data_IF_530807008707
#
_entry.id   IF_530807008707
#
_cell.length_a   1.000
_cell.length_b   1.000
_cell.length_c   1.000
_cell.angle_alpha   90.00
_cell.angle_beta   90.00
_cell.angle_gamma   90.00
#
_symmetry.space_group_name_H-M   'P 1'
#
loop_
_entity.id
_entity.type
_entity.pdbx_description
1 polymer ?
#
# COMPACT_ATOMS: atom_id res chain seq x y z
N UNK A 1 -25.45 52.20 -37.34
CA UNK A 1 -24.70 51.42 -36.15
C UNK A 1 -24.99 50.93 -34.99
N UNK A 2 -26.00 51.13 -34.55
CA UNK A 2 -26.65 49.93 -33.47
C UNK A 2 -26.90 48.88 -33.65
N UNK A 3 -26.87 48.05 -34.45
CA UNK A 3 -26.47 46.86 -34.69
C UNK A 3 -25.71 46.20 -34.90
N UNK A 4 -24.42 46.51 -34.87
CA UNK A 4 -23.11 46.57 -35.43
C UNK A 4 -22.28 46.58 -33.75
N UNK A 5 -23.18 47.24 -32.64
CA UNK A 5 -22.89 47.39 -32.00
C UNK A 5 -23.59 46.18 -30.70
N UNK A 6 -24.58 45.45 -31.28
CA UNK A 6 -25.63 44.66 -30.50
C UNK A 6 -24.79 42.96 -30.65
N UNK A 7 -24.24 43.17 -32.27
CA UNK A 7 -23.66 41.87 -32.15
C UNK A 7 -22.16 41.54 -31.87
N UNK A 8 -21.89 42.52 -31.83
CA UNK A 8 -20.04 43.09 -30.75
C UNK A 8 -20.37 42.40 -29.26
N UNK A 9 -21.43 43.07 -28.69
CA UNK A 9 -21.47 42.93 -27.56
C UNK A 9 -21.85 41.25 -27.11
N UNK A 10 -23.08 40.53 -28.10
CA UNK A 10 -22.96 39.39 -27.99
C UNK A 10 -22.60 38.17 -28.81
N UNK A 11 -21.16 38.62 -29.47
CA UNK A 11 -19.92 38.03 -29.89
C UNK A 11 -18.88 38.10 -28.38
N UNK A 12 -18.79 38.49 -27.95
CA UNK A 12 -18.12 38.98 -26.62
C UNK A 12 -18.95 38.50 -25.42
N UNK A 13 -19.88 38.26 -25.73
CA UNK A 13 -20.06 37.57 -24.13
C UNK A 13 -20.41 36.13 -24.40
N UNK A 14 -20.44 35.62 -25.56
CA UNK A 14 -20.20 33.98 -26.40
C UNK A 14 -18.60 33.61 -26.04
N UNK A 15 -17.91 34.85 -26.22
CA UNK A 15 -16.48 34.27 -26.03
C UNK A 15 -16.03 33.91 -24.54
N UNK A 16 -16.86 34.18 -23.97
CA UNK A 16 -16.29 34.57 -22.41
C UNK A 16 -16.90 33.02 -21.36
N UNK A 17 -17.39 32.03 -22.09
CA UNK A 17 -17.87 30.62 -21.02
C UNK A 17 -17.14 29.71 -21.69
N UNK A 18 -16.13 29.76 -22.32
CA UNK A 18 -15.51 28.17 -22.74
C UNK A 18 -15.39 27.60 -21.18
N UNK A 19 -15.95 26.75 -20.50
CA UNK A 19 -15.74 25.97 -19.31
C UNK A 19 -14.33 25.17 -19.83
N UNK A 20 -13.79 25.57 -18.89
CA UNK A 20 -12.00 24.86 -19.24
C UNK A 20 -12.71 23.63 -18.61
N UNK A 21 -12.30 22.58 -19.30
CA UNK A 21 -12.67 21.08 -19.21
C UNK A 21 -11.58 20.39 -18.09
N UNK A 22 -12.51 19.47 -17.52
CA UNK A 22 -12.40 18.62 -16.32
C UNK A 22 -10.65 18.59 -16.11
N UNK A 23 -9.72 17.97 -17.12
CA UNK A 23 -8.92 17.30 -17.02
C UNK A 23 -7.76 19.13 -17.10
N UNK A 24 -8.39 20.41 -17.78
CA UNK A 24 -7.54 21.35 -17.41
C UNK A 24 -7.51 22.40 -16.30
N UNK A 25 -9.29 21.36 -15.54
CA UNK A 25 -9.05 22.08 -13.86
C UNK A 25 -8.37 21.40 -13.03
N UNK A 26 -7.89 19.82 -13.40
CA UNK A 26 -7.11 19.20 -12.52
C UNK A 26 -5.69 19.17 -13.05
N UNK A 27 -5.33 19.65 -13.92
CA UNK A 27 -4.04 20.73 -14.24
C UNK A 27 -3.64 21.72 -12.99
N UNK A 28 -4.84 22.71 -13.60
CA UNK A 28 -4.45 24.02 -13.03
C UNK A 28 -4.36 23.46 -11.53
N UNK A 29 -4.82 23.01 -10.85
CA UNK A 29 -5.09 22.59 -9.47
C UNK A 29 -3.45 22.21 -9.11
N UNK A 30 -2.96 21.44 -10.19
CA UNK A 30 -1.72 20.91 -10.30
C UNK A 30 -0.83 22.09 -9.76
N UNK A 31 -1.15 22.82 -10.37
CA UNK A 31 -0.06 24.29 -10.58
C UNK A 31 0.16 25.02 -9.12
N UNK A 32 -0.44 24.91 -8.09
CA UNK A 32 -0.17 25.48 -6.58
C UNK A 32 0.76 24.79 -6.26
N UNK A 33 1.71 25.74 -5.20
CA UNK A 33 3.05 25.69 -4.98
C UNK A 33 2.96 24.35 -3.57
N UNK A 34 1.81 24.33 -2.96
CA UNK A 34 1.19 22.64 -2.44
C UNK A 34 1.17 21.46 -3.24
N UNK A 35 0.58 21.26 -4.11
CA UNK A 35 0.06 20.59 -5.07
C UNK A 35 1.40 20.25 -6.13
N UNK A 36 2.18 21.22 -6.50
CA UNK A 36 3.79 20.48 -6.49
C UNK A 36 4.44 19.83 -5.68
N UNK A 37 4.58 20.12 -4.30
CA UNK A 37 4.93 19.32 -3.28
C UNK A 37 4.59 18.13 -2.86
N UNK A 38 3.15 17.87 -2.66
CA UNK A 38 2.45 16.58 -2.83
C UNK A 38 2.94 15.70 -3.88
N UNK A 39 2.78 16.21 -5.10
CA UNK A 39 3.59 15.58 -6.53
C UNK A 39 4.96 14.84 -6.05
N UNK A 40 5.54 15.78 -6.10
CA UNK A 40 6.84 15.58 -5.98
C UNK A 40 7.43 14.65 -4.90
N UNK A 41 6.83 15.06 -3.93
CA UNK A 41 7.36 13.81 -2.63
C UNK A 41 6.41 12.97 -2.22
N UNK A 42 5.01 12.61 -2.67
CA UNK A 42 4.19 11.29 -2.45
C UNK A 42 3.74 10.94 -3.96
N UNK A 43 2.96 11.14 -4.43
CA UNK A 43 2.33 10.64 -5.76
C UNK A 43 3.22 10.49 -6.69
N UNK A 44 4.65 11.24 -6.99
CA UNK A 44 5.54 10.74 -7.91
C UNK A 44 6.66 9.65 -7.31
N UNK A 45 6.72 9.15 -6.43
CA UNK A 45 7.85 8.31 -5.77
C UNK A 45 6.75 7.52 -5.67
N UNK A 46 5.04 7.30 -5.40
CA UNK A 46 3.92 6.49 -5.35
C UNK A 46 4.20 5.73 -6.57
N UNK A 47 3.63 6.77 -7.52
CA UNK A 47 3.47 6.35 -8.79
C UNK A 47 4.51 5.37 -9.59
N UNK A 48 5.93 5.71 -9.52
CA UNK A 48 7.15 5.03 -10.14
C UNK A 48 7.09 3.90 -9.21
N UNK A 49 6.82 3.75 -7.89
CA UNK A 49 7.26 2.74 -7.32
C UNK A 49 5.65 1.80 -7.60
N UNK A 50 4.31 1.92 -8.22
CA UNK A 50 3.53 1.16 -8.45
C UNK A 50 4.15 0.52 -10.21
N UNK A 51 4.44 1.64 -10.79
CA UNK A 51 5.00 0.70 -11.98
C UNK A 51 5.97 0.26 -12.02
N UNK A 52 6.78 0.07 -10.80
CA UNK A 52 8.28 -0.43 -11.02
C UNK A 52 7.43 -2.13 -10.42
N UNK A 53 6.55 -2.19 -9.22
CA UNK A 53 6.02 -2.98 -9.46
C UNK A 53 5.23 -3.85 -10.61
N UNK A 54 5.01 -3.39 -11.31
CA UNK A 54 4.18 -3.78 -12.67
C UNK A 54 5.40 -4.12 -13.84
N UNK A 55 6.37 -3.60 -14.04
CA UNK A 55 7.41 -3.81 -14.97
C UNK A 55 8.09 -4.99 -14.55
N UNK A 56 8.84 -4.45 -13.44
CA UNK A 56 9.68 -5.59 -12.28
C UNK A 56 8.92 -6.38 -11.84
N UNK A 57 7.80 -7.15 -12.31
CA UNK A 57 7.31 -8.31 -12.30
C UNK A 57 8.33 -9.63 -12.25
N UNK A 58 9.45 -9.73 -11.63
CA UNK A 58 10.59 -10.76 -11.64
C UNK A 58 9.52 -12.22 -11.13
N UNK A 59 8.60 -12.32 -11.47
CA UNK A 59 7.66 -14.05 -11.39
C UNK A 59 8.25 -14.65 -12.17
N UNK A 60 9.11 -14.73 -12.89
CA UNK A 60 9.65 -15.46 -13.73
C UNK A 60 10.75 -16.37 -13.13
N UNK A 61 11.93 -15.62 -13.06
CA UNK A 61 13.40 -15.86 -11.99
C UNK A 61 13.09 -15.78 -10.65
N UNK A 62 12.09 -15.52 -9.90
CA UNK A 62 11.67 -15.63 -8.67
C UNK A 62 10.67 -17.10 -8.20
N UNK A 63 10.12 -17.33 -9.09
CA UNK A 63 8.57 -18.42 -8.95
C UNK A 63 9.73 -19.96 -8.90
N UNK A 64 10.72 -20.05 -8.98
CA UNK A 64 11.05 -21.16 -9.10
C UNK A 64 11.74 -21.11 -7.03
N UNK A 65 11.67 -19.98 -6.91
CA UNK A 65 12.38 -19.95 -5.30
C UNK A 65 10.54 -20.04 -4.63
N UNK A 66 9.71 -19.75 -5.09
CA UNK A 66 8.81 -19.08 -4.15
C UNK A 66 7.90 -20.47 -3.71
N UNK A 67 7.79 -21.21 -4.21
CA UNK A 67 7.64 -22.44 -4.31
C UNK A 67 8.15 -23.26 -2.84
N UNK A 68 9.31 -23.20 -2.67
CA UNK A 68 10.39 -23.52 -1.56
C UNK A 68 10.51 -23.23 -0.43
N UNK A 69 10.06 -21.40 -0.56
CA UNK A 69 9.53 -20.55 0.48
C UNK A 69 8.77 -20.98 1.12
N UNK A 70 7.15 -21.71 0.56
CA UNK A 70 6.13 -21.73 0.77
C UNK A 70 6.15 -23.17 1.62
N UNK A 71 6.55 -23.94 0.85
CA UNK A 71 7.50 -24.91 1.56
C UNK A 71 7.63 -25.52 3.11
N UNK A 72 9.35 -24.21 3.15
CA UNK A 72 9.82 -24.07 4.34
C UNK A 72 8.94 -23.09 5.52
N UNK A 73 8.67 -22.05 4.70
CA UNK A 73 8.02 -21.27 5.62
C UNK A 73 6.23 -20.99 5.91
N UNK A 74 5.64 -22.29 5.04
CA UNK A 74 4.14 -22.45 4.97
C UNK A 74 3.58 -22.32 6.08
N UNK A 75 2.27 -22.27 6.45
CA UNK A 75 0.91 -22.90 7.61
C UNK A 75 1.32 -23.90 8.02
N UNK A 76 1.98 -24.93 7.36
CA UNK A 76 2.08 -26.31 7.67
C UNK A 76 3.55 -26.41 7.79
N UNK A 77 4.50 -25.82 7.92
CA UNK A 77 5.84 -26.67 7.31
C UNK A 77 6.26 -26.85 9.02
N UNK A 78 7.24 -27.87 8.79
CA UNK A 78 7.61 -28.10 10.19
C UNK A 78 8.72 -27.08 10.68
N UNK A 79 9.31 -25.67 10.26
CA UNK A 79 9.42 -24.67 10.72
C UNK A 79 8.10 -23.91 11.69
N UNK A 80 7.34 -23.53 10.83
CA UNK A 80 6.19 -23.34 11.78
C UNK A 80 5.88 -23.89 12.93
N UNK A 81 5.99 -25.31 13.26
CA UNK A 81 5.87 -26.25 14.19
C UNK A 81 7.16 -25.73 14.93
N UNK A 82 8.25 -25.71 14.87
CA UNK A 82 9.60 -25.51 15.58
C UNK A 82 9.06 -23.96 16.28
N UNK A 83 8.82 -23.03 15.43
CA UNK A 83 8.72 -21.90 15.94
C UNK A 83 7.30 -22.49 17.23
N UNK A 84 6.43 -22.38 17.10
CA UNK A 84 5.30 -23.20 17.71
C UNK A 84 5.72 -23.82 19.39
N UNK A 85 6.68 -24.64 19.02
CA UNK A 85 7.13 -25.14 20.23
C UNK A 85 8.26 -24.40 21.24
N UNK A 86 8.37 -23.89 20.64
CA UNK A 86 9.95 -23.01 20.83
C UNK A 86 8.94 -21.74 22.05
N UNK A 87 7.99 -21.44 21.44
CA UNK A 87 6.87 -20.90 21.94
C UNK A 87 6.84 -20.41 23.50
N UNK A 88 5.82 -22.06 23.24
CA UNK A 88 5.06 -22.67 24.37
C UNK A 88 6.37 -23.01 25.43
N UNK A 89 7.41 -23.16 25.07
CA UNK A 89 8.78 -23.65 26.17
C UNK A 89 9.15 -22.41 26.57
N UNK A 90 9.15 -20.63 25.86
CA UNK A 90 9.68 -19.94 26.09
C UNK A 90 8.57 -19.23 27.49
N UNK A 91 7.34 -19.34 26.71
CA UNK A 91 5.85 -18.83 27.79
C UNK A 91 6.32 -19.91 29.10
N UNK A 92 6.55 -20.78 29.14
CA UNK A 92 6.63 -21.87 30.31
C UNK A 92 7.62 -21.63 31.13
N UNK A 93 8.88 -20.79 30.70
CA UNK A 93 10.22 -20.60 30.90
C UNK A 93 10.00 -19.04 31.71
N UNK A 94 9.36 -18.27 31.18
CA UNK A 94 9.14 -17.02 31.72
C UNK A 94 7.94 -17.48 32.58
N UNK A 95 7.11 -18.21 32.78
CA UNK A 95 5.83 -18.29 34.14
C UNK A 95 6.73 -18.96 35.13
N UNK A 96 7.82 -19.87 34.83
CA UNK A 96 8.74 -19.96 36.01
C UNK A 96 9.09 -18.95 36.94
N UNK A 97 9.45 -18.68 36.10
CA UNK A 97 10.49 -17.45 36.54
C UNK A 97 9.51 -15.94 37.21
N UNK A 98 8.27 -15.80 36.57
CA UNK A 98 7.43 -14.71 36.96
C UNK A 98 6.21 -15.05 37.82
N UNK A 99 6.21 -16.69 38.21
CA UNK A 99 4.90 -16.75 38.78
C UNK A 99 3.53 -16.45 38.45
N UNK A 100 3.36 -15.43 37.26
CA UNK A 100 2.28 -14.67 37.17
C UNK A 100 1.50 -15.39 36.15
N UNK A 101 0.36 -16.37 36.14
CA UNK A 101 -0.66 -16.71 34.59
C UNK A 101 -0.60 -15.83 33.73
N UNK A 102 -0.95 -14.51 33.74
CA UNK A 102 -0.97 -13.65 32.85
C UNK A 102 -0.26 -13.78 31.58
N UNK A 103 1.14 -14.57 32.14
CA UNK A 103 2.20 -14.87 31.03
C UNK A 103 1.75 -15.84 29.64
N UNK A 104 0.54 -17.02 29.94
CA UNK A 104 -0.18 -17.97 28.95
C UNK A 104 -0.56 -16.80 28.01
N UNK A 105 -1.50 -15.75 28.53
CA UNK A 105 -1.71 -14.95 27.10
C UNK A 105 -1.08 -14.67 25.69
N UNK A 106 0.01 -14.84 26.37
CA UNK A 106 1.16 -15.00 25.02
C UNK A 106 0.88 -15.85 23.79
N UNK A 107 0.12 -16.88 24.33
CA UNK A 107 0.48 -18.48 23.46
C UNK A 107 -0.65 -17.52 22.34
N UNK A 108 -1.56 -17.40 22.62
CA UNK A 108 -2.78 -17.14 21.75
C UNK A 108 -2.54 -15.64 20.71
N UNK A 109 -1.87 -14.72 21.70
CA UNK A 109 -1.19 -13.65 20.51
C UNK A 109 0.01 -13.75 19.61
N UNK A 110 0.76 -14.80 20.08
CA UNK A 110 1.94 -15.39 19.04
C UNK A 110 1.56 -16.26 18.28
N UNK A 111 0.62 -17.28 18.36
CA UNK A 111 -0.24 -17.59 17.22
C UNK A 111 -0.25 -16.98 16.05
N UNK A 112 -1.00 -16.02 16.37
CA UNK A 112 -2.13 -15.18 15.67
C UNK A 112 -1.00 -14.58 14.45
N UNK A 113 0.00 -13.69 15.90
CA UNK A 113 1.20 -13.00 14.73
C UNK A 113 1.53 -13.94 13.88
N UNK A 114 2.09 -15.11 14.25
CA UNK A 114 3.04 -15.81 13.68
C UNK A 114 1.79 -16.33 12.56
N UNK A 115 1.00 -16.69 12.46
CA UNK A 115 0.04 -17.10 11.47
C UNK A 115 -0.04 -16.02 10.06
N UNK A 116 -0.44 -14.39 10.49
CA UNK A 116 -0.12 -13.51 9.99
C UNK A 116 0.69 -13.24 9.07
N UNK A 117 1.62 -13.03 10.00
CA UNK A 117 3.43 -12.90 9.14
C UNK A 117 3.29 -13.83 7.95
N UNK A 118 3.27 -15.50 8.13
CA UNK A 118 3.82 -16.07 7.22
C UNK A 118 3.14 -16.80 6.06
N UNK A 119 1.32 -15.85 6.70
CA UNK A 119 0.57 -15.60 5.50
C UNK A 119 1.25 -14.79 4.71
N UNK A 120 1.89 -13.78 4.85
CA UNK A 120 2.58 -12.57 4.12
C UNK A 120 3.57 -12.92 2.91
N UNK A 121 4.33 -14.17 3.39
CA UNK A 121 5.62 -14.46 3.03
C UNK A 121 4.90 -15.73 1.96
N UNK A 122 3.97 -16.16 2.13
CA UNK A 122 3.34 -17.21 1.35
C UNK A 122 2.40 -16.95 0.32
N UNK A 123 2.05 -15.75 0.56
CA UNK A 123 0.91 -15.57 -0.13
C UNK A 123 1.45 -14.79 -1.30
#
# INVERSE_FOLDING_TARGET
MTEMAVLNNVMATSAKKRKTGLLSRCLSAVNKSAAKALLKYIAAPLALYLVAQGVAQADDLAAAGKQDVQDTFGQNSTMMYYFMIAEVFLVFMLYLRNHNPATFVLIPVFIVVTKVIFSMIGG
#
